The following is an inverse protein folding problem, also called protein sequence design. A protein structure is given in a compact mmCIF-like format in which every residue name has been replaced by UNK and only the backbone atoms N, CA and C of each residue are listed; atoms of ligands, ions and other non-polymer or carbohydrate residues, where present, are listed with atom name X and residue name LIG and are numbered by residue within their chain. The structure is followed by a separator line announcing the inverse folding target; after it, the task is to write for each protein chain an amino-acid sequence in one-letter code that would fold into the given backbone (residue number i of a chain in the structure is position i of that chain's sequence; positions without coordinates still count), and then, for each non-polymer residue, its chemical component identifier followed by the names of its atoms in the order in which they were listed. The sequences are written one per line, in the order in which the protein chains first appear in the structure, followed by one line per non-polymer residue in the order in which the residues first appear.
data_IF_016855422027
#
_entry.id   IF_016855422027
#
_cell.length_a   1.000
_cell.length_b   1.000
_cell.length_c   1.000
_cell.angle_alpha   90.00
_cell.angle_beta   90.00
_cell.angle_gamma   90.00
#
_symmetry.space_group_name_H-M   'P 1'
#
loop_
_entity.id
_entity.type
_entity.pdbx_description
1 polymer ?
#
# COMPACT_ATOMS: atom_id res chain seq x y z
N UNK A 1 32.97 -34.51 27.75
CA UNK A 1 31.11 -33.84 27.21
C UNK A 1 30.70 -33.63 27.85
N UNK A 2 30.74 -32.00 26.92
CA UNK A 2 29.85 -31.01 27.89
C UNK A 2 28.31 -31.01 27.18
N UNK A 3 27.91 -31.44 28.30
CA UNK A 3 26.08 -31.22 28.72
C UNK A 3 25.86 -29.61 28.02
N UNK A 4 25.24 -29.62 26.76
CA UNK A 4 24.17 -28.82 26.47
C UNK A 4 23.14 -28.58 27.28
N UNK A 5 22.92 -27.45 27.85
CA UNK A 5 22.07 -26.73 28.54
C UNK A 5 20.80 -26.49 28.07
N UNK A 6 19.63 -27.64 28.60
CA UNK A 6 18.27 -28.07 27.66
C UNK A 6 18.22 -26.05 27.49
N UNK A 7 18.55 -25.48 28.02
CA UNK A 7 17.73 -23.88 27.83
C UNK A 7 17.95 -23.31 26.41
N UNK A 8 19.34 -24.18 25.46
CA UNK A 8 19.85 -23.79 24.69
C UNK A 8 19.46 -24.81 23.50
N UNK A 9 18.99 -25.92 23.58
CA UNK A 9 18.33 -26.65 22.87
C UNK A 9 17.20 -26.28 22.10
N UNK A 10 16.01 -25.53 23.84
CA UNK A 10 15.12 -24.62 23.75
C UNK A 10 14.71 -23.61 22.48
N UNK A 11 15.76 -22.87 23.01
CA UNK A 11 16.18 -21.71 21.68
C UNK A 11 16.45 -21.79 20.27
N UNK A 12 17.88 -22.59 20.39
CA UNK A 12 17.63 -23.40 18.77
C UNK A 12 16.19 -23.50 17.95
N UNK A 13 15.78 -24.71 19.15
CA UNK A 13 14.06 -25.17 18.27
C UNK A 13 13.35 -23.88 18.37
N UNK A 14 12.86 -22.97 18.84
CA UNK A 14 12.17 -21.84 18.80
C UNK A 14 12.80 -21.01 17.33
N UNK A 15 13.96 -20.71 16.80
CA UNK A 15 14.14 -20.17 16.30
C UNK A 15 13.92 -20.59 15.24
N UNK A 16 14.43 -22.24 15.02
CA UNK A 16 14.11 -23.36 13.85
C UNK A 16 12.86 -22.80 13.27
N UNK A 17 11.97 -22.76 14.20
CA UNK A 17 10.45 -23.28 14.22
C UNK A 17 9.96 -21.52 13.61
N UNK A 18 10.25 -20.56 14.09
CA UNK A 18 10.17 -19.00 13.56
C UNK A 18 10.57 -19.04 11.88
N UNK A 19 12.19 -19.29 11.60
CA UNK A 19 12.06 -19.13 10.46
C UNK A 19 11.31 -20.51 9.08
N UNK A 20 10.95 -21.62 9.74
CA UNK A 20 9.97 -21.80 9.21
C UNK A 20 8.73 -21.93 8.94
N UNK A 21 7.89 -21.31 9.85
CA UNK A 21 6.89 -20.51 9.78
C UNK A 21 7.15 -19.07 9.09
N UNK A 22 8.15 -18.49 9.05
CA UNK A 22 8.46 -17.18 7.79
C UNK A 22 8.68 -17.50 6.70
N UNK A 23 9.19 -18.90 6.35
CA UNK A 23 9.13 -19.40 4.68
C UNK A 23 7.99 -19.56 4.80
N UNK A 24 7.01 -20.92 5.52
CA UNK A 24 5.73 -20.92 5.23
C UNK A 24 4.97 -19.38 4.96
N UNK A 25 5.12 -18.69 5.58
CA UNK A 25 4.14 -17.38 5.45
C UNK A 25 4.43 -16.67 3.82
N UNK A 26 5.60 -16.67 3.42
CA UNK A 26 6.27 -16.49 2.30
C UNK A 26 5.74 -16.92 1.31
N UNK A 27 5.89 -18.74 1.09
CA UNK A 27 4.97 -19.49 0.47
C UNK A 27 3.62 -19.39 0.14
N UNK A 28 3.16 -18.84 1.05
CA UNK A 28 1.67 -18.52 1.35
C UNK A 28 1.21 -17.27 0.56
N UNK A 29 2.17 -16.45 0.76
CA UNK A 29 1.56 -15.12 0.16
C UNK A 29 2.05 -15.35 -1.17
N UNK A 30 3.06 -15.82 -1.10
CA UNK A 30 2.72 -15.75 -3.11
C UNK A 30 1.77 -16.50 -3.66
N UNK A 31 0.85 -17.83 -2.99
CA UNK A 31 -0.53 -17.85 -3.78
C UNK A 31 -1.72 -17.33 -3.63
N UNK A 32 -1.58 -16.76 -1.98
CA UNK A 32 -2.84 -16.04 -1.87
C UNK A 32 -2.56 -15.06 -1.46
N UNK A 33 -2.68 -13.49 -2.73
CA UNK A 33 -1.95 -12.60 -2.19
C UNK A 33 -3.25 -11.82 -3.15
N UNK A 34 -4.51 -12.33 -3.26
CA UNK A 34 -5.88 -11.51 -3.69
C UNK A 34 -6.88 -11.34 -2.41
N UNK A 35 -7.57 -9.63 -2.76
CA UNK A 35 -8.63 -9.47 -1.96
C UNK A 35 -9.54 -10.21 -1.41
N UNK A 36 -9.83 -11.31 -2.47
CA UNK A 36 -10.60 -12.21 -2.08
C UNK A 36 -10.12 -13.65 -0.89
N UNK A 37 -8.67 -13.49 -1.59
CA UNK A 37 -7.58 -14.83 -0.49
C UNK A 37 -7.85 -14.26 1.16
N UNK A 38 -7.84 -13.11 1.47
CA UNK A 38 -8.20 -12.30 2.54
C UNK A 38 -9.48 -12.38 3.39
N UNK A 39 -10.37 -11.80 2.46
CA UNK A 39 -11.16 -11.65 2.69
C UNK A 39 -12.34 -13.32 3.52
N UNK A 40 -11.52 -14.22 3.08
CA UNK A 40 -12.06 -15.46 2.54
C UNK A 40 -11.42 -16.65 4.29
N UNK A 41 -10.23 -15.76 4.40
CA UNK A 41 -9.38 -16.06 5.43
C UNK A 41 -9.86 -15.13 6.64
N UNK A 42 -10.36 -14.20 6.67
CA UNK A 42 -11.18 -13.43 7.55
C UNK A 42 -12.45 -13.97 8.13
N UNK A 43 -13.01 -14.64 7.22
CA UNK A 43 -14.37 -15.16 7.36
C UNK A 43 -14.36 -16.41 7.83
N UNK A 44 -13.21 -16.98 7.69
CA UNK A 44 -13.22 -18.70 8.56
C UNK A 44 -12.68 -17.82 9.78
N UNK A 45 -12.01 -17.33 10.33
CA UNK A 45 -11.44 -16.76 11.76
C UNK A 45 -12.67 -16.35 12.05
N UNK A 46 -13.76 -15.48 11.45
CA UNK A 46 -14.88 -15.07 12.23
C UNK A 46 -15.97 -16.29 12.69
N UNK A 47 -15.87 -17.26 11.75
CA UNK A 47 -16.93 -18.57 11.94
C UNK A 47 -16.37 -19.11 12.84
N UNK A 48 -14.72 -19.20 13.44
CA UNK A 48 -14.33 -20.45 14.31
C UNK A 48 -14.07 -19.67 15.39
N UNK A 49 -14.05 -18.41 15.48
CA UNK A 49 -13.48 -17.91 16.76
C UNK A 49 -14.69 -16.50 17.28
N UNK A 50 -15.63 -16.62 18.21
CA UNK A 50 -16.19 -15.82 18.55
C UNK A 50 -15.78 -14.42 19.56
N UNK A 51 -14.76 -14.38 19.75
CA UNK A 51 -14.14 -13.09 20.06
C UNK A 51 -13.45 -12.47 19.67
N UNK A 52 -12.82 -13.20 17.90
CA UNK A 52 -12.44 -12.60 16.40
C UNK A 52 -13.39 -12.10 16.18
N UNK A 53 -14.52 -12.32 15.87
CA UNK A 53 -16.01 -12.06 15.19
C UNK A 53 -16.79 -10.53 15.80
N UNK A 54 -16.57 -10.91 17.29
CA UNK A 54 -16.87 -9.52 17.86
C UNK A 54 -15.57 -8.51 17.72
N UNK A 55 -14.31 -9.04 17.79
CA UNK A 55 -13.64 -7.80 17.37
C UNK A 55 -13.52 -7.09 16.16
N UNK A 56 -13.67 -8.74 15.52
CA UNK A 56 -13.89 -7.65 14.04
C UNK A 56 -15.15 -6.59 13.62
N UNK A 57 -16.20 -7.25 14.15
CA UNK A 57 -17.10 -6.20 13.91
C UNK A 57 -17.13 -5.29 14.78
N UNK A 58 -16.72 -5.32 16.14
CA UNK A 58 -16.46 -3.56 16.93
C UNK A 58 -15.77 -2.96 15.90
N UNK A 59 -14.49 -3.34 15.57
CA UNK A 59 -13.32 -2.79 14.65
C UNK A 59 -14.35 -1.59 13.49
N UNK A 60 -14.78 -2.71 12.62
CA UNK A 60 -15.60 -2.28 11.58
C UNK A 60 -16.80 -1.13 12.07
N UNK A 61 -17.21 -1.33 13.27
CA UNK A 61 -18.57 -0.90 13.44
C UNK A 61 -18.76 -0.18 14.41
N UNK A 62 -18.21 1.09 14.55
CA UNK A 62 -17.54 1.50 16.28
C UNK A 62 -19.10 1.51 16.81
N UNK A 63 -20.26 1.57 16.76
CA UNK A 63 -22.27 1.72 17.31
C UNK A 63 -22.45 0.87 17.91
N UNK A 64 -21.57 -0.97 16.90
CA UNK A 64 -22.29 -2.27 17.30
C UNK A 64 -22.81 -2.31 19.18
N UNK A 65 -23.12 -2.83 19.71
CA UNK A 65 -23.92 -2.61 20.52
C UNK A 65 -22.89 -3.71 21.40
N UNK A 66 -22.34 -3.63 22.56
CA UNK A 66 -21.43 -3.96 22.92
C UNK A 66 -22.19 -5.81 23.76
N UNK A 67 -23.97 -5.60 24.43
CA UNK A 67 -24.19 -6.81 24.43
C UNK A 67 -24.94 -7.53 23.19
N UNK A 68 -24.78 -7.15 21.72
CA UNK A 68 -25.89 -7.54 21.12
C UNK A 68 -25.72 -8.84 20.25
N UNK A 69 -26.08 -10.02 20.04
CA UNK A 69 -25.78 -11.15 19.27
C UNK A 69 -25.58 -11.03 17.87
N UNK A 70 -24.44 -11.07 17.06
CA UNK A 70 -24.55 -11.19 16.02
C UNK A 70 -25.62 -13.12 15.63
N UNK A 71 -26.23 -12.57 14.58
CA UNK A 71 -26.91 -13.83 14.25
C UNK A 71 -26.40 -14.23 13.24
N UNK A 72 -25.98 -13.33 12.21
CA UNK A 72 -25.29 -13.89 11.31
C UNK A 72 -24.18 -13.29 10.53
N UNK A 73 -23.03 -13.89 10.11
CA UNK A 73 -21.84 -13.67 9.13
C UNK A 73 -22.34 -14.40 7.93
N UNK A 74 -22.19 -13.45 6.56
CA UNK A 74 -22.30 -14.61 5.26
C UNK A 74 -21.37 -13.61 4.38
N UNK A 75 -20.36 -13.89 3.40
CA UNK A 75 -19.31 -14.00 2.69
C UNK A 75 -19.63 -13.61 1.38
N UNK A 76 -19.80 -13.02 0.42
CA UNK A 76 -20.44 -12.13 -0.94
C UNK A 76 -21.99 -12.57 -0.60
N UNK A 77 -22.27 -11.95 0.26
CA UNK A 77 -24.18 -11.44 0.52
C UNK A 77 -24.80 -11.12 -0.97
N UNK A 78 -24.96 -11.97 -2.00
CA UNK A 78 -25.88 -11.35 -2.84
C UNK A 78 -26.86 -10.75 -2.87
N UNK A 79 -27.43 -9.21 -3.02
CA UNK A 79 -28.87 -8.80 -3.07
C UNK A 79 -28.59 -8.06 -4.37
N UNK A 80 -29.53 -7.94 -5.10
CA UNK A 80 -29.62 -7.47 -6.52
C UNK A 80 -28.68 -7.48 -7.63
N UNK A 81 -27.75 -6.13 -8.19
CA UNK A 81 -26.54 -6.17 -8.45
C UNK A 81 -25.50 -6.05 -7.39
N UNK A 82 -25.53 -6.09 -6.18
CA UNK A 82 -24.55 -5.84 -5.34
C UNK A 82 -23.93 -7.14 -4.34
N UNK A 83 -22.75 -7.48 -4.39
CA UNK A 83 -22.56 -8.07 -3.34
C UNK A 83 -21.01 -7.93 -3.18
N UNK A 84 -21.29 -7.19 -1.34
CA UNK A 84 -20.34 -6.63 -0.40
C UNK A 84 -19.61 -7.87 0.26
N UNK A 85 -18.26 -7.86 0.67
CA UNK A 85 -17.50 -8.76 0.66
C UNK A 85 -18.15 -9.54 2.04
N UNK A 86 -18.61 -8.40 3.31
CA UNK A 86 -19.86 -9.17 4.21
C UNK A 86 -20.66 -8.56 4.54
N UNK A 87 -21.80 -9.59 4.61
CA UNK A 87 -23.23 -9.18 5.40
C UNK A 87 -22.89 -9.44 6.43
N UNK A 88 -23.71 -8.70 7.49
CA UNK A 88 -23.39 -8.90 8.95
C UNK A 88 -25.06 -8.45 9.51
N UNK A 89 -25.49 -9.16 10.44
CA UNK A 89 -26.86 -9.12 11.46
C UNK A 89 -26.41 -9.53 12.51
N UNK A 90 -27.66 -8.34 13.22
CA UNK A 90 -27.59 -8.43 14.49
C UNK A 90 -29.40 -8.39 14.62
N UNK A 91 -30.18 -8.79 15.91
CA UNK A 91 -31.27 -8.33 16.38
C UNK A 91 -31.93 -6.72 15.59
N UNK A 92 -31.16 -6.19 15.81
CA UNK A 92 -31.87 -5.08 15.58
C UNK A 92 -31.17 -4.06 13.98
N UNK A 93 -29.75 -4.24 13.82
CA UNK A 93 -29.70 -3.86 12.95
C UNK A 93 -28.91 -5.25 11.50
N UNK A 94 -28.22 -4.39 10.74
CA UNK A 94 -28.00 -5.37 9.76
C UNK A 94 -26.22 -4.41 8.96
N UNK A 95 -25.66 -4.60 8.72
CA UNK A 95 -24.17 -4.12 8.14
C UNK A 95 -23.24 -4.84 7.22
N UNK A 96 -22.82 -4.27 6.08
CA UNK A 96 -22.33 -4.85 5.23
C UNK A 96 -21.07 -3.79 5.43
N UNK A 97 -19.35 -4.63 4.79
CA UNK A 97 -18.33 -4.19 5.01
C UNK A 97 -17.73 -4.49 3.47
N UNK A 98 -16.84 -3.56 3.01
CA UNK A 98 -16.07 -3.89 1.57
C UNK A 98 -15.32 -3.53 2.26
N UNK A 99 -14.09 -4.43 1.72
CA UNK A 99 -12.65 -4.64 1.46
C UNK A 99 -11.93 -4.57 0.58
N UNK A 100 -10.42 -4.23 0.30
CA UNK A 100 -10.02 -3.95 -0.72
C UNK A 100 -8.74 -3.47 -0.59
N UNK A 101 -7.96 -4.45 -1.34
CA UNK A 101 -6.38 -4.70 -1.47
C UNK A 101 -5.56 -3.97 -2.86
N UNK A 102 -5.40 -2.60 -2.78
CA UNK A 102 -4.58 -2.58 -4.03
C UNK A 102 -6.00 -1.56 -5.25
N UNK A 103 -6.70 -2.17 -4.91
CA UNK A 103 -7.90 -1.81 -5.83
C UNK A 103 -8.50 -0.38 -5.38
N UNK A 104 -8.30 0.66 -6.33
CA UNK A 104 -9.45 2.14 -5.87
C UNK A 104 -10.80 2.17 -6.38
N UNK A 105 -11.30 0.91 -7.01
CA UNK A 105 -12.27 1.08 -7.69
C UNK A 105 -13.59 0.81 -6.23
N UNK A 106 -14.05 1.44 -6.22
CA UNK A 106 -14.56 1.70 -5.03
C UNK A 106 -16.38 1.88 -5.77
N UNK A 107 -17.60 0.90 -5.02
CA UNK A 107 -18.92 0.76 -5.32
C UNK A 107 -19.59 1.75 -4.25
N UNK A 108 -19.18 2.75 -3.57
CA UNK A 108 -19.99 3.09 -2.20
C UNK A 108 -21.08 3.54 -3.50
N UNK A 109 -21.25 4.71 -3.86
CA UNK A 109 -22.58 5.09 -4.59
C UNK A 109 -23.14 3.77 -4.85
N UNK A 110 -23.19 2.87 -5.84
CA UNK A 110 -24.10 1.38 -5.77
C UNK A 110 -24.45 1.08 -4.80
N UNK A 111 -23.52 0.99 -3.97
CA UNK A 111 -24.22 0.15 -2.46
C UNK A 111 -24.94 1.17 -1.41
N UNK A 112 -24.69 2.61 -1.70
CA UNK A 112 -25.87 3.34 -0.93
C UNK A 112 -27.62 3.27 -1.57
N UNK A 113 -27.16 2.80 -2.47
CA UNK A 113 -28.68 2.72 -3.31
C UNK A 113 -29.33 1.09 -3.54
N UNK A 114 -28.62 0.22 -3.36
CA UNK A 114 -28.39 -0.93 -2.52
C UNK A 114 -29.18 -1.13 -1.19
N UNK A 115 -28.59 -0.59 -0.30
CA UNK A 115 -28.60 -0.56 1.19
C UNK A 115 -28.86 0.56 1.69
N UNK A 116 -29.76 1.28 2.47
CA UNK A 116 -30.60 1.96 2.53
C UNK A 116 -30.15 2.38 4.38
N UNK A 117 -29.22 3.85 4.25
CA UNK A 117 -28.33 4.01 5.47
C UNK A 117 -29.59 3.80 6.45
N UNK A 118 -31.04 4.05 6.57
CA UNK A 118 -31.68 3.34 8.17
C UNK A 118 -31.71 2.42 8.30
N UNK A 119 -31.42 1.35 7.70
CA UNK A 119 -31.30 -0.11 7.57
C UNK A 119 -30.15 -0.96 7.84
N UNK A 120 -29.16 -0.37 7.17
CA UNK A 120 -27.87 -0.96 6.99
C UNK A 120 -26.98 0.16 7.57
N UNK A 121 -25.53 -0.63 8.37
CA UNK A 121 -24.64 0.59 8.58
C UNK A 121 -23.44 -0.12 7.39
N UNK A 122 -22.41 0.52 7.18
CA UNK A 122 -21.53 0.60 6.02
C UNK A 122 -19.98 0.61 6.61
N UNK A 123 -19.17 -0.41 6.22
CA UNK A 123 -17.49 0.10 6.41
C UNK A 123 -17.06 -0.10 5.83
N UNK A 124 -16.03 0.25 5.53
CA UNK A 124 -14.75 -0.04 4.16
C UNK A 124 -13.43 -0.41 4.61
N UNK A 125 -12.67 -1.18 4.76
CA UNK A 125 -11.75 -1.40 5.44
C UNK A 125 -10.46 -1.87 3.88
N UNK A 126 -9.31 -0.97 4.14
CA UNK A 126 -8.36 -1.08 2.52
C UNK A 126 -6.74 -0.78 3.32
N UNK A 127 -5.89 -1.39 2.40
CA UNK A 127 -4.74 -1.29 3.02
C UNK A 127 -4.37 0.39 2.64
N UNK A 128 -4.63 0.86 2.14
CA UNK A 128 -4.32 2.25 1.81
C UNK A 128 -5.37 3.27 2.51
N UNK A 129 -4.99 4.50 2.95
CA UNK A 129 -5.63 5.82 3.25
C UNK A 129 -6.53 6.18 2.09
N UNK A 130 -8.24 6.53 2.73
CA UNK A 130 -8.98 6.80 1.73
C UNK A 130 -8.90 8.44 2.00
N UNK A 131 -8.89 9.54 0.78
CA UNK A 131 -8.38 10.63 0.96
C UNK A 131 -9.80 11.85 1.43
N UNK A 132 -9.64 12.80 1.81
CA UNK A 132 -10.35 13.44 2.73
C UNK A 132 -11.61 13.39 1.73
N UNK A 133 -11.57 14.17 0.30
CA UNK A 133 -12.71 14.40 -0.03
C UNK A 133 -13.57 12.99 -0.42
N UNK A 134 -12.99 11.65 -0.61
CA UNK A 134 -13.76 10.59 -0.48
C UNK A 134 -15.11 10.82 0.91
N UNK A 135 -14.07 10.49 1.92
CA UNK A 135 -14.64 10.76 3.15
C UNK A 135 -15.52 11.50 3.34
N UNK A 136 -15.38 13.30 2.89
CA UNK A 136 -16.51 13.97 2.84
C UNK A 136 -17.85 13.44 2.09
N UNK A 137 -17.76 13.08 0.91
CA UNK A 137 -18.70 12.57 0.01
C UNK A 137 -19.31 11.53 0.29
N UNK A 138 -18.99 10.57 1.10
CA UNK A 138 -19.50 9.33 1.92
C UNK A 138 -19.41 8.95 3.21
N UNK A 139 -20.26 10.05 4.21
CA UNK A 139 -19.98 10.38 5.58
C UNK A 139 -21.21 8.98 6.58
N UNK A 140 -21.16 8.34 5.93
CA UNK A 140 -22.63 7.22 5.80
C UNK A 140 -21.70 5.98 6.11
N UNK A 141 -20.36 5.93 5.69
CA UNK A 141 -19.18 4.74 5.43
C UNK A 141 -18.30 5.01 6.51
N UNK A 142 -18.29 3.95 7.53
CA UNK A 142 -17.02 3.62 8.44
C UNK A 142 -15.62 3.49 7.58
N UNK A 143 -14.55 3.93 7.36
CA UNK A 143 -13.67 4.22 6.60
C UNK A 143 -12.42 3.66 7.62
N UNK A 144 -12.32 2.41 7.55
CA UNK A 144 -10.69 2.36 8.02
C UNK A 144 -9.48 1.62 7.31
N UNK A 145 -8.43 1.55 7.97
CA UNK A 145 -7.27 0.69 7.35
C UNK A 145 -6.66 -0.52 8.23
N UNK A 146 -5.84 -1.44 7.11
CA UNK A 146 -6.06 -2.36 7.74
C UNK A 146 -4.51 -2.46 8.58
N UNK A 147 -3.63 -1.45 8.20
CA UNK A 147 -2.77 -0.96 9.79
C UNK A 147 -3.29 -0.88 11.34
N UNK A 148 -4.43 0.08 10.96
CA UNK A 148 -5.39 0.26 12.16
C UNK A 148 -6.23 -0.80 13.13
N UNK A 149 -6.21 -2.04 12.04
CA UNK A 149 -7.17 -3.18 12.25
C UNK A 149 -5.83 -4.22 13.03
N UNK A 150 -4.66 -3.79 11.92
CA UNK A 150 -3.67 -4.71 12.83
C UNK A 150 -3.15 -4.54 14.07
N UNK A 151 -2.77 -2.82 14.38
CA UNK A 151 -2.63 -2.02 15.72
C UNK A 151 -3.29 -2.83 16.68
N UNK A 152 -4.82 -2.33 16.38
CA UNK A 152 -5.65 -2.73 17.52
C UNK A 152 -5.47 -4.51 17.93
N UNK A 153 -5.29 -5.41 16.83
CA UNK A 153 -5.70 -6.57 16.89
C UNK A 153 -4.74 -7.03 17.75
N UNK A 154 -2.97 -6.67 17.46
CA UNK A 154 -1.69 -6.37 18.26
C UNK A 154 -2.53 -6.06 19.79
N UNK A 155 -3.02 -5.11 19.93
CA UNK A 155 -3.21 -4.43 21.51
C UNK A 155 -4.59 -5.61 21.97
N UNK A 156 -5.32 -6.24 21.37
CA UNK A 156 -6.29 -6.90 22.11
C UNK A 156 -5.35 -8.12 22.94
N UNK A 157 -5.66 -8.34 24.34
CA UNK A 157 -4.92 -9.20 25.35
C UNK A 157 -5.03 -10.81 25.06
N UNK A 158 -6.43 -10.68 24.80
CA UNK A 158 -6.95 -12.18 24.69
C UNK A 158 -6.66 -12.59 23.11
N UNK A 159 -7.04 -11.83 21.96
CA UNK A 159 -7.13 -12.43 20.70
C UNK A 159 -5.19 -12.69 20.11
N UNK A 160 -4.48 -11.55 20.83
CA UNK A 160 -3.20 -11.89 20.99
C UNK A 160 -2.26 -13.30 21.03
N UNK A 161 -2.88 -13.68 22.21
CA UNK A 161 -1.94 -14.65 22.84
C UNK A 161 -2.62 -16.14 21.93
N UNK A 162 -3.76 -15.94 20.60
CA UNK A 162 -3.77 -16.90 20.32
C UNK A 162 -3.01 -17.28 18.94
N UNK A 163 -2.09 -18.55 18.82
CA UNK A 163 -1.14 -18.63 17.77
C UNK A 163 -1.61 -18.29 16.36
N UNK A 164 -2.56 -18.71 15.95
CA UNK A 164 -3.32 -18.16 14.41
C UNK A 164 -3.77 -16.86 13.93
N UNK A 165 -4.19 -16.25 15.29
CA UNK A 165 -4.49 -14.89 15.50
C UNK A 165 -2.97 -14.10 14.92
N UNK A 166 -1.71 -14.45 15.21
CA UNK A 166 -0.66 -14.12 15.32
C UNK A 166 -0.35 -13.93 14.07
N UNK A 167 -0.45 -15.72 13.11
CA UNK A 167 -0.14 -15.75 11.62
C UNK A 167 -1.09 -15.32 10.83
N UNK A 168 -2.09 -14.79 11.43
CA UNK A 168 -3.70 -13.92 10.79
C UNK A 168 -2.94 -12.46 10.44
N UNK A 169 -2.12 -12.32 11.40
CA UNK A 169 -1.85 -10.69 11.56
C UNK A 169 -0.61 -10.35 10.94
N UNK A 170 0.62 -11.78 10.63
CA UNK A 170 1.71 -11.66 9.59
C UNK A 170 1.13 -12.23 7.97
N UNK A 171 -0.05 -12.57 8.16
CA UNK A 171 -0.91 -12.52 6.54
C UNK A 171 -1.08 -11.37 5.84
N UNK A 172 -1.96 -10.36 7.10
CA UNK A 172 -2.67 -9.36 7.04
C UNK A 172 -1.16 -8.53 5.99
N UNK A 173 -0.23 -8.29 7.04
CA UNK A 173 0.78 -7.47 7.08
C UNK A 173 1.99 -7.57 5.62
N UNK A 174 1.79 -9.34 5.50
CA UNK A 174 2.59 -9.76 4.51
C UNK A 174 1.76 -8.69 2.78
N UNK A 175 0.41 -8.88 2.81
CA UNK A 175 -1.05 -8.90 1.78
C UNK A 175 -1.19 -7.42 1.63
N UNK A 176 -1.49 -7.09 2.40
CA UNK A 176 -1.36 -5.21 2.32
C UNK A 176 0.04 -4.47 2.64
N UNK A 177 1.03 -5.21 2.65
CA UNK A 177 2.34 -3.86 3.20
C UNK A 177 2.42 -3.32 4.21
N UNK A 178 2.03 -3.81 5.08
CA UNK A 178 1.99 -3.43 6.79
C UNK A 178 3.05 -3.60 7.02
N UNK A 179 4.29 -4.35 6.54
CA UNK A 179 5.38 -4.75 6.99
C UNK A 179 5.92 -3.67 7.90
N UNK A 180 6.39 -4.47 9.16
CA UNK A 180 7.19 -3.23 9.70
C UNK A 180 8.03 -2.57 8.95
N UNK A 181 7.95 -1.45 8.97
CA UNK A 181 8.63 -0.01 7.87
C UNK A 181 9.95 -0.79 7.77
N UNK A 182 10.83 -1.00 7.20
CA UNK A 182 12.06 -1.65 6.92
C UNK A 182 12.81 -0.38 6.50
N UNK A 183 13.87 -0.61 7.09
CA UNK A 183 14.93 0.37 6.03
C UNK A 183 15.18 -0.44 4.52
N UNK A 184 14.65 1.03 3.95
CA UNK A 184 14.90 0.87 2.49
C UNK A 184 16.31 0.57 2.25
N UNK A 185 17.16 -0.61 2.18
CA UNK A 185 18.16 -1.14 1.75
C UNK A 185 18.54 -1.69 0.67
N UNK A 186 17.00 -1.90 -0.21
CA UNK A 186 16.68 -2.55 -1.36
C UNK A 186 17.69 -4.00 -1.90
N UNK A 187 18.41 -4.48 -0.47
CA UNK A 187 18.83 -5.77 -0.56
C UNK A 187 17.73 -6.83 -0.28
N UNK A 188 16.27 -6.63 -0.14
CA UNK A 188 15.27 -7.56 -0.21
C UNK A 188 13.97 -7.34 -0.30
N UNK A 189 13.54 -8.41 -0.72
CA UNK A 189 11.83 -8.49 -1.16
C UNK A 189 10.39 -7.30 -0.30
N UNK A 190 11.33 -7.27 0.82
CA UNK A 190 10.34 -6.37 1.88
C UNK A 190 11.04 -4.75 1.62
N UNK A 191 12.14 -4.90 1.29
CA UNK A 191 12.56 -3.02 1.22
C UNK A 191 11.80 -2.51 0.00
N UNK A 192 11.67 -3.59 -1.31
CA UNK A 192 11.31 -3.58 -2.44
C UNK A 192 9.69 -3.27 -2.59
N UNK A 193 9.03 -3.50 -1.79
CA UNK A 193 7.30 -3.49 -1.18
C UNK A 193 7.05 -2.23 -0.61
N UNK A 194 7.88 -1.78 0.75
CA UNK A 194 7.92 -0.72 1.28
C UNK A 194 8.00 0.24 0.28
N UNK A 195 8.87 0.97 -0.52
CA UNK A 195 9.15 1.32 -1.64
C UNK A 195 8.45 2.18 -2.71
N UNK A 196 7.73 0.38 -2.87
CA UNK A 196 6.05 0.54 -4.02
C UNK A 196 5.07 1.50 -3.51
N UNK A 197 5.00 1.00 -1.85
CA UNK A 197 3.74 1.57 -1.19
C UNK A 197 3.89 3.00 -0.86
N UNK A 198 5.39 3.35 -0.40
CA UNK A 198 5.69 4.72 0.02
C UNK A 198 5.14 5.54 -1.56
N UNK A 199 5.81 5.48 -2.46
CA UNK A 199 5.78 5.83 -4.11
C UNK A 199 4.09 5.78 -4.24
N UNK A 200 3.03 4.80 -4.34
CA UNK A 200 2.16 4.55 -4.45
C UNK A 200 1.50 5.52 -3.15
N UNK A 201 1.55 6.17 -2.16
CA UNK A 201 1.09 6.78 -1.08
C UNK A 201 1.54 8.14 -1.71
N UNK A 202 2.46 8.41 -1.87
CA UNK A 202 3.04 9.97 -2.64
C UNK A 202 2.72 10.24 -3.64
N UNK A 203 2.62 9.50 -4.46
CA UNK A 203 1.66 9.66 -6.14
C UNK A 203 0.05 10.03 -5.53
N UNK A 204 -0.54 9.40 -4.57
CA UNK A 204 -1.92 9.84 -3.91
C UNK A 204 -1.85 10.93 -3.22
N UNK A 205 -0.92 10.88 -2.49
CA UNK A 205 -1.46 12.58 -1.23
C UNK A 205 -1.11 14.08 -2.35
N UNK A 206 0.44 13.46 -3.16
CA UNK A 206 -0.15 15.12 -4.20
C UNK A 206 -0.77 14.95 -5.57
N UNK A 207 -1.93 14.22 -5.33
CA UNK A 207 -3.01 14.61 -6.30
C UNK A 207 -4.36 16.04 -5.43
N UNK A 208 -3.29 17.47 -5.65
CA UNK A 208 -3.62 18.36 -5.37
C UNK A 208 -4.08 19.17 -6.85
N UNK A 209 -4.80 20.01 -6.74
CA UNK A 209 -5.41 20.85 -8.03
C UNK A 209 -4.60 21.25 -8.99
N UNK A 210 -3.56 20.83 -8.78
CA UNK A 210 -2.39 21.04 -9.87
C UNK A 210 -1.68 19.87 -10.53
N UNK A 211 -2.02 18.91 -10.06
CA UNK A 211 -1.41 17.20 -10.48
C UNK A 211 -2.74 16.62 -9.95
N UNK A 212 -3.71 16.00 -11.89
CA UNK A 212 -4.46 15.20 -11.15
C UNK A 212 -3.74 13.87 -11.67
N UNK A 213 -2.86 13.33 -10.53
CA UNK A 213 -2.05 12.19 -11.29
C UNK A 213 -3.12 10.96 -10.71
N UNK A 214 -3.28 10.04 -11.77
CA UNK A 214 -3.18 8.86 -12.05
C UNK A 214 -2.27 7.15 -11.72
N UNK A 215 -1.99 7.26 -10.80
CA UNK A 215 -1.77 5.90 -11.07
C UNK A 215 -1.70 4.58 -11.91
N UNK A 216 -0.86 4.17 -12.88
CA UNK A 216 -1.19 3.15 -13.72
C UNK A 216 -0.59 1.69 -13.51
N UNK A 217 -1.52 0.38 -13.37
CA UNK A 217 -0.28 -0.59 -12.81
C UNK A 217 0.58 -0.58 -13.70
N UNK A 218 1.97 -1.28 -13.12
CA UNK A 218 3.13 -1.10 -14.01
C UNK A 218 3.08 -2.95 -14.46
N UNK A 219 3.01 -3.21 -15.62
CA UNK A 219 3.30 -4.59 -16.05
C UNK A 219 4.48 -4.18 -16.31
N UNK A 220 5.88 -5.06 -15.67
CA UNK A 220 6.89 -5.57 -15.41
C UNK A 220 7.21 -6.12 -16.92
N UNK A 221 8.20 -5.17 -17.44
CA UNK A 221 9.10 -5.95 -18.84
C UNK A 221 9.81 -7.51 -18.37
N UNK A 222 9.32 -8.35 -19.06
CA UNK A 222 10.53 -9.32 -19.00
C UNK A 222 11.74 -8.97 -19.34
N UNK A 223 12.64 -9.12 -18.28
CA UNK A 223 14.06 -9.03 -18.43
C UNK A 223 15.07 -7.70 -17.90
N UNK A 224 13.85 -6.73 -17.69
CA UNK A 224 14.27 -5.38 -16.98
C UNK A 224 14.36 -5.31 -14.94
N UNK A 225 15.42 -5.08 -15.30
CA UNK A 225 16.30 -4.46 -13.25
C UNK A 225 15.06 -3.62 -12.94
N UNK A 226 14.34 -3.27 -12.80
CA UNK A 226 13.33 -2.60 -12.53
C UNK A 226 12.24 -2.37 -11.90
N UNK A 227 11.74 -1.72 -11.01
CA UNK A 227 10.35 -1.51 -10.27
C UNK A 227 10.18 0.34 -9.52
N UNK A 228 8.80 0.45 -10.45
CA UNK A 228 8.25 1.74 -10.24
C UNK A 228 7.22 1.63 -10.80
N UNK A 229 6.26 3.35 -10.55
CA UNK A 229 4.80 3.48 -11.11
C UNK A 229 4.90 3.95 -12.16
N UNK A 230 3.75 3.81 -12.92
CA UNK A 230 3.92 5.04 -14.12
C UNK A 230 2.44 5.94 -12.95
N UNK A 231 2.54 7.19 -13.34
CA UNK A 231 1.69 8.04 -13.03
C UNK A 231 1.15 8.89 -14.60
N UNK A 232 -0.10 9.56 -14.47
CA UNK A 232 0.18 10.89 -15.52
C UNK A 232 -0.14 12.11 -14.39
N UNK A 233 0.19 12.94 -15.04
CA UNK A 233 -0.23 14.56 -15.08
C UNK A 233 -0.62 15.32 -16.63
N UNK A 234 -1.79 16.66 -16.15
CA UNK A 234 -1.84 17.06 -17.21
C UNK A 234 -1.25 18.59 -16.86
N UNK A 235 -0.45 19.28 -18.11
CA UNK A 235 -0.44 20.58 -18.41
C UNK A 235 -1.00 21.35 -19.80
N UNK A 236 -1.40 22.30 -20.22
CA UNK A 236 -1.58 22.81 -20.67
C UNK A 236 -2.94 21.66 -21.87
N UNK A 237 -3.60 21.07 -21.07
CA UNK A 237 -4.52 19.98 -21.98
C UNK A 237 -3.79 18.61 -22.20
N UNK A 238 -2.32 18.94 -22.35
CA UNK A 238 -1.54 17.82 -22.89
C UNK A 238 -1.51 16.86 -21.44
N UNK A 239 -1.29 15.35 -22.06
CA UNK A 239 -0.73 14.18 -20.42
C UNK A 239 0.39 14.02 -20.89
N UNK A 240 1.07 13.61 -19.77
CA UNK A 240 2.50 13.57 -19.75
C UNK A 240 2.66 12.66 -18.74
N UNK A 241 3.35 11.44 -19.07
CA UNK A 241 3.19 9.83 -18.71
C UNK A 241 4.55 9.51 -17.76
N UNK A 242 4.92 10.05 -16.55
CA UNK A 242 6.46 10.07 -16.26
C UNK A 242 6.27 8.95 -15.30
N UNK A 243 7.68 7.70 -15.19
CA UNK A 243 7.81 6.48 -14.29
C UNK A 243 8.75 7.00 -13.61
N UNK A 244 8.40 6.54 -12.51
CA UNK A 244 9.34 6.99 -10.89
C UNK A 244 9.61 5.41 -10.06
N UNK A 245 10.23 5.36 -10.15
CA UNK A 245 11.03 4.18 -9.39
C UNK A 245 12.36 3.91 -8.82
N UNK A 246 12.89 2.83 -9.14
CA UNK A 246 14.59 2.18 -8.98
C UNK A 246 15.03 0.73 -9.63
N UNK A 247 16.06 1.68 -10.35
CA UNK A 247 16.74 0.75 -11.70
C UNK A 247 17.85 0.18 -10.75
N UNK A 248 17.69 -0.92 -11.31
CA UNK A 248 18.88 -2.29 -10.65
C UNK A 248 19.85 -2.38 -11.65
N UNK A 249 20.90 -1.78 -11.86
CA UNK A 249 22.13 -2.16 -12.66
C UNK A 249 23.10 -2.70 -11.92
N UNK A 250 24.22 -2.57 -12.21
CA UNK A 250 25.50 -2.18 -11.44
C UNK A 250 25.74 -1.60 -9.91
N UNK A 251 24.81 -0.08 -9.88
CA UNK A 251 24.54 0.19 -8.98
C UNK A 251 22.91 0.94 -9.02
N UNK A 252 22.45 0.92 -7.55
CA UNK A 252 20.95 0.92 -7.87
C UNK A 252 20.66 2.56 -7.77
N UNK A 253 19.30 2.67 -8.57
CA UNK A 253 19.43 4.09 -8.71
C UNK A 253 18.28 4.26 -8.92
N UNK A 254 18.18 5.73 -8.01
CA UNK A 254 16.05 6.19 -7.57
C UNK A 254 16.03 6.99 -8.74
N UNK A 255 14.84 6.89 -9.56
CA UNK A 255 15.18 7.90 -10.52
C UNK A 255 13.55 8.39 -10.88
N UNK A 256 13.13 9.36 -11.71
CA UNK A 256 12.55 9.92 -12.61
C UNK A 256 12.70 9.31 -14.27
N UNK A 257 11.83 9.26 -14.93
CA UNK A 257 11.48 8.34 -16.22
C UNK A 257 10.92 9.55 -17.13
N UNK A 258 10.86 10.25 -17.96
CA UNK A 258 9.82 11.27 -18.34
C UNK A 258 10.02 11.09 -20.20
N UNK A 259 9.05 9.93 -20.48
CA UNK A 259 8.37 10.31 -21.68
C UNK A 259 7.63 10.82 -22.48
N UNK A 260 7.79 11.27 -23.67
CA UNK A 260 7.43 12.31 -24.08
C UNK A 260 6.99 12.14 -26.14
N UNK A 261 5.98 13.06 -26.20
CA UNK A 261 6.29 12.98 -28.16
C UNK A 261 7.31 13.63 -28.16
N UNK A 262 8.23 14.02 -29.65
CA UNK A 262 8.79 14.35 -30.34
C UNK A 262 8.86 15.73 -30.07
N UNK A 263 7.72 16.47 -29.68
CA UNK A 263 7.55 17.96 -29.79
C UNK A 263 7.93 18.20 -28.29
N UNK A 264 7.96 17.61 -27.08
CA UNK A 264 7.56 17.72 -25.80
C UNK A 264 9.67 17.19 -25.71
N UNK A 265 10.12 16.38 -26.08
CA UNK A 265 11.60 16.10 -26.04
C UNK A 265 12.23 17.25 -26.47
N UNK A 266 12.10 17.71 -27.13
CA UNK A 266 12.79 18.69 -27.88
C UNK A 266 12.81 20.28 -27.12
N UNK A 267 11.18 20.30 -26.69
CA UNK A 267 11.14 21.64 -25.54
C UNK A 267 12.47 21.54 -24.67
N UNK A 268 12.14 19.94 -23.58
CA UNK A 268 12.77 20.08 -22.62
C UNK A 268 14.56 19.85 -22.90
N UNK A 269 15.10 19.36 -23.95
CA UNK A 269 16.37 19.59 -24.51
C UNK A 269 16.62 21.20 -24.83
N UNK A 270 15.56 21.87 -24.88
CA UNK A 270 16.23 23.42 -24.74
C UNK A 270 16.32 24.08 -24.10
N UNK A 271 15.77 23.59 -22.49
CA UNK A 271 15.26 23.59 -21.25
C UNK A 271 16.24 23.63 -20.38
N UNK A 272 17.24 22.19 -21.07
CA UNK A 272 18.31 21.53 -20.14
C UNK A 272 19.03 21.93 -19.13
N UNK A 273 19.62 22.97 -19.61
CA UNK A 273 20.28 24.03 -19.00
C UNK A 273 20.14 24.89 -17.48
N UNK A 274 18.68 25.08 -17.68
CA UNK A 274 17.29 25.45 -16.66
C UNK A 274 17.38 24.76 -16.08
N UNK A 275 16.84 23.34 -16.10
CA UNK A 275 16.31 21.98 -15.61
C UNK A 275 17.63 21.79 -14.64
N UNK A 276 18.66 21.77 -15.65
CA UNK A 276 20.05 21.47 -14.68
C UNK A 276 20.55 22.48 -13.11
N UNK A 277 20.25 24.00 -13.92
CA UNK A 277 20.60 24.88 -12.74
C UNK A 277 19.35 24.18 -11.55
N UNK A 278 18.14 24.12 -11.78
CA UNK A 278 17.32 23.98 -10.38
C UNK A 278 17.64 22.76 -9.94
N UNK A 279 18.06 22.02 -10.75
CA UNK A 279 18.40 20.42 -9.76
C UNK A 279 19.03 20.80 -8.42
N UNK A 280 20.15 21.80 -8.60
CA UNK A 280 20.96 22.41 -7.94
C UNK A 280 22.12 21.19 -7.67
N UNK A 281 22.29 20.19 -8.10
CA UNK A 281 23.37 19.16 -8.13
C UNK A 281 22.93 18.22 -7.38
N UNK A 282 22.02 18.38 -6.37
CA UNK A 282 20.82 17.33 -5.55
C UNK A 282 20.83 15.94 -6.60
N UNK A 283 20.06 16.66 -7.71
CA UNK A 283 19.47 15.72 -8.40
C UNK A 283 20.74 15.27 -9.97
N UNK A 284 20.25 14.47 -10.67
CA UNK A 284 21.53 14.18 -11.93
C UNK A 284 20.62 14.13 -12.92
N UNK A 285 20.30 15.39 -13.70
CA UNK A 285 19.96 14.99 -15.46
C UNK A 285 20.32 14.61 -16.29
N UNK A 286 20.28 13.07 -16.91
CA UNK A 286 20.53 12.48 -17.62
C UNK A 286 19.70 12.36 -19.20
N UNK A 287 19.81 12.70 -20.01
CA UNK A 287 19.58 12.69 -21.72
C UNK A 287 20.13 11.35 -22.13
N UNK A 288 18.97 10.27 -22.81
CA UNK A 288 19.35 9.50 -23.37
C UNK A 288 19.72 9.87 -24.82
N UNK A 289 20.64 9.45 -25.40
CA UNK A 289 21.21 10.17 -26.85
C UNK A 289 19.74 9.12 -27.91
N UNK A 290 19.54 8.08 -27.62
CA UNK A 290 18.78 7.22 -28.48
C UNK A 290 17.79 7.02 -28.82
N UNK A 291 17.46 8.03 -27.29
CA UNK A 291 15.52 7.08 -26.33
C UNK A 291 14.88 8.60 -26.83
N UNK A 292 13.84 8.38 -26.70
CA UNK A 292 12.85 9.36 -26.53
C UNK A 292 12.10 9.72 -24.71
N UNK A 293 13.41 9.69 -24.06
CA UNK A 293 13.08 9.77 -22.61
C UNK A 293 14.49 10.65 -22.43
N UNK A 294 14.30 11.22 -21.24
CA UNK A 294 15.36 11.63 -19.82
C UNK A 294 14.59 11.39 -19.16
N UNK A 295 16.06 11.30 -18.24
CA UNK A 295 16.01 10.99 -16.75
C UNK A 295 16.34 11.82 -16.01
N UNK A 296 16.11 12.08 -14.76
CA UNK A 296 16.49 12.87 -13.11
C UNK A 296 16.69 11.72 -12.32
N UNK A 297 17.87 11.29 -11.96
CA UNK A 297 18.40 10.42 -11.00
C UNK A 297 18.44 11.25 -9.49
N UNK A 298 18.78 10.36 -7.79
CA UNK A 298 19.30 10.68 -7.25
C UNK A 298 20.71 10.91 -7.26
N UNK A 299 21.46 11.79 -7.03
CA UNK A 299 22.78 12.39 -7.08
C UNK A 299 23.42 11.14 -5.94
N UNK A 300 24.30 10.62 -6.14
CA UNK A 300 25.48 9.43 -5.21
C UNK A 300 25.33 10.36 -4.26
N UNK A 301 25.23 11.68 -3.74
CA UNK A 301 25.17 12.05 -2.32
C UNK A 301 24.44 12.08 -1.60
N UNK A 302 23.17 12.40 -2.70
CA UNK A 302 21.76 11.77 -1.46
C UNK A 302 21.56 10.70 -1.97
N UNK A 303 21.90 10.03 -2.58
CA UNK A 303 21.69 8.29 -2.20
C UNK A 303 22.25 7.94 -1.58
N UNK A 304 23.82 8.18 -1.23
CA UNK A 304 24.18 7.86 0.12
C UNK A 304 23.73 8.32 1.59
N UNK A 305 23.06 9.46 1.80
CA UNK A 305 22.41 9.84 2.53
C UNK A 305 21.19 9.07 2.48
N UNK A 306 20.23 8.71 1.74
CA UNK A 306 19.36 7.94 1.97
C UNK A 306 19.77 6.49 2.28
N UNK A 307 20.41 5.68 2.11
CA UNK A 307 21.07 4.59 1.96
C UNK A 307 21.61 4.67 3.45
N UNK A 308 22.19 5.34 4.04
CA UNK A 308 23.16 5.33 5.38
C UNK A 308 21.56 5.54 6.42
N UNK A 309 20.65 6.56 6.25
CA UNK A 309 20.17 6.89 7.02
C UNK A 309 19.05 5.31 8.21
N UNK A 310 19.10 5.67 9.18
CA UNK A 310 18.51 4.30 10.10
C UNK A 310 17.33 4.75 10.70
N UNK A 311 16.63 5.59 10.12
CA UNK A 311 15.49 6.31 10.46
C UNK A 311 14.56 5.68 9.18
N UNK A 312 13.19 5.02 9.08
CA UNK A 312 12.15 5.01 8.01
C UNK A 312 11.48 6.78 7.49
N UNK A 313 11.51 7.44 8.32
CA UNK A 313 10.58 8.43 8.33
C UNK A 313 11.62 9.52 7.41
N UNK A 314 12.74 9.80 7.82
CA UNK A 314 13.69 10.08 7.09
C UNK A 314 14.25 10.06 5.78
N UNK A 315 14.47 7.99 5.18
CA UNK A 315 14.28 8.34 4.01
C UNK A 315 12.94 8.36 3.71
N UNK A 316 11.97 8.02 3.91
CA UNK A 316 10.75 8.57 3.02
C UNK A 316 10.78 10.53 3.05
N UNK A 317 11.12 10.87 4.03
CA UNK A 317 11.11 12.19 3.93
C UNK A 317 12.19 12.69 2.35
N UNK A 318 13.82 11.91 1.86
CA UNK A 318 14.35 12.18 1.60
C UNK A 318 13.35 11.64 -0.13
N UNK A 319 12.76 11.06 -0.08
CA UNK A 319 11.83 10.23 -1.22
C UNK A 319 10.66 11.38 -1.61
N UNK A 320 10.05 11.69 -0.92
CA UNK A 320 9.25 12.42 -0.82
C UNK A 320 9.45 14.03 -1.90
N UNK A 321 10.78 14.54 -1.08
CA UNK A 321 11.60 15.75 -1.52
C UNK A 321 11.83 15.12 -2.94
N UNK A 322 12.61 14.44 -3.14
CA UNK A 322 13.06 14.03 -4.50
C UNK A 322 11.45 13.94 -5.50
N UNK A 323 10.73 13.61 -4.72
CA UNK A 323 9.63 13.52 -6.27
C UNK A 323 9.50 14.89 -5.95
N UNK A 324 8.40 15.63 -4.61
CA UNK A 324 8.26 16.98 -5.62
C UNK A 324 8.77 17.87 -6.04
N UNK A 325 9.95 18.42 -5.81
CA UNK A 325 11.38 18.87 -6.25
C UNK A 325 10.83 18.93 -7.63
N UNK A 326 11.12 17.36 -7.97
CA UNK A 326 11.43 17.46 -9.82
C UNK A 326 10.15 17.56 -10.26
N UNK A 327 8.90 16.90 -9.71
CA UNK A 327 7.59 17.03 -10.32
C UNK A 327 7.33 18.68 -10.76
N UNK A 328 7.88 19.79 -9.66
CA UNK A 328 7.80 21.04 -9.57
C UNK A 328 8.45 21.87 -10.81
N UNK A 329 9.89 20.96 -10.51
CA UNK A 329 10.53 21.74 -11.53
C UNK A 329 10.20 21.39 -12.90
N UNK A 330 10.16 20.08 -13.20
CA UNK A 330 9.35 20.00 -15.01
C UNK A 330 8.23 20.35 -15.12
N UNK A 331 7.29 20.24 -14.17
CA UNK A 331 5.78 21.45 -14.13
C UNK A 331 5.95 22.98 -14.77
N UNK A 332 6.86 23.55 -14.00
CA UNK A 332 7.21 24.90 -14.30
C UNK A 332 7.99 24.96 -15.73
N UNK A 333 8.63 24.16 -16.19
CA UNK A 333 9.78 24.48 -17.59
C UNK A 333 9.24 23.83 -18.17
N UNK A 334 7.71 22.88 -18.34
CA UNK A 334 6.82 22.64 -19.63
C UNK A 334 5.72 23.84 -19.80
#
# INVERSE_FOLDING_TARGET
MIDKCDTCLYKERTESIDLKMKDFIKIFTERFYKENDLSDLTYILCKSDSDFLRFFVKFNFSDFPEDSPIMEIIREYPLKNSRPDFYISSLEKKYILEIKINDRNNHFEQYNNTFPDGEYQKSFLANYSVDNKLKNTYKNWNMHTWSNFVDELKNDKILINKNYIKTYINFIEAICGILEVHLMKFDNLQSLASFNNLITNIITQNSDNRFELKIYNTIYSNGNNFTGKYFSFKKNDKKIYPWFGILYESDIKILFRFYFDKDWCDKLKEKTEEITKRLNKKYLLKNSNNENYFSIELSSEEYKKFSSEQAVTKQETIIKDFFNDVLSIIYECL
#
